data_IF_157003732261
#
_entry.id   IF_157003732261
#
_cell.length_a   1.000
_cell.length_b   1.000
_cell.length_c   1.000
_cell.angle_alpha   90.00
_cell.angle_beta   90.00
_cell.angle_gamma   90.00
#
_symmetry.space_group_name_H-M   'P 1'
#
loop_
_entity.id
_entity.type
_entity.pdbx_description
1 polymer ?
#
# COMPACT_ATOMS: atom_id res chain seq x y z
N UNK A 1 -11.51 -13.32 -6.92
CA UNK A 1 -11.63 -12.44 -7.07
C UNK A 1 -12.28 -11.40 -5.55
N UNK A 2 -11.70 -10.66 -5.08
CA UNK A 2 -12.46 -9.81 -3.73
C UNK A 2 -13.04 -8.46 -4.33
N UNK A 3 -14.35 -8.50 -3.96
CA UNK A 3 -14.84 -7.09 -4.38
C UNK A 3 -14.75 -6.88 -2.96
N UNK A 4 -14.61 -5.75 -2.01
CA UNK A 4 -14.71 -5.37 -0.97
C UNK A 4 -13.62 -4.71 -0.15
N UNK A 5 -13.36 -4.07 0.52
CA UNK A 5 -12.64 -2.87 1.84
C UNK A 5 -11.89 -4.49 2.24
N UNK A 6 -10.73 -4.57 2.03
CA UNK A 6 -9.46 -4.93 2.79
C UNK A 6 -9.08 -4.39 3.94
N UNK A 7 -9.34 -4.31 5.37
CA UNK A 7 -8.34 -3.91 6.76
C UNK A 7 -7.92 -4.62 7.29
N UNK A 8 -6.39 -4.19 7.13
CA UNK A 8 -5.25 -5.09 7.75
C UNK A 8 -4.56 -4.63 8.71
N UNK A 9 -4.83 -4.79 10.21
CA UNK A 9 -4.67 -3.89 11.39
C UNK A 9 -2.82 -4.22 11.91
N UNK A 10 -2.65 -5.55 11.78
CA UNK A 10 -1.47 -5.57 11.99
C UNK A 10 -0.51 -7.08 10.99
N UNK A 11 0.34 -6.78 10.56
CA UNK A 11 0.92 -7.62 9.90
C UNK A 11 2.68 -7.63 10.53
N UNK A 12 3.45 -8.68 11.00
CA UNK A 12 4.94 -8.93 11.13
C UNK A 12 5.13 -10.27 9.90
N UNK A 13 5.05 -9.71 8.32
CA UNK A 13 6.06 -10.45 7.26
C UNK A 13 5.51 -10.65 6.04
N UNK A 14 5.80 -11.20 5.02
CA UNK A 14 5.19 -10.83 3.50
C UNK A 14 4.00 -10.98 3.50
N UNK A 15 3.44 -9.57 3.33
CA UNK A 15 1.72 -9.46 3.09
C UNK A 15 1.87 -9.34 0.84
N UNK A 16 0.77 -10.07 0.75
CA UNK A 16 0.15 -9.63 -0.61
C UNK A 16 -1.37 -9.55 -0.58
N UNK A 17 -1.90 -8.37 -1.02
CA UNK A 17 -3.10 -8.41 -0.98
C UNK A 17 -3.26 -7.69 -2.43
N UNK A 18 -4.37 -8.24 -3.01
CA UNK A 18 -4.80 -7.76 -4.47
C UNK A 18 -6.65 -7.67 -4.52
N UNK A 19 -7.12 -6.63 -4.40
CA UNK A 19 -8.55 -5.65 -4.54
C UNK A 19 -9.01 -5.81 -6.24
N UNK A 20 -9.66 -5.61 -6.78
CA UNK A 20 -10.28 -5.45 -7.66
C UNK A 20 -10.99 -4.07 -7.43
N UNK A 21 -12.11 -3.73 -6.52
CA UNK A 21 -12.50 -2.38 -6.07
C UNK A 21 -12.91 -2.91 -4.26
N UNK A 22 -12.41 -1.59 -3.78
CA UNK A 22 -12.74 -1.09 -2.09
C UNK A 22 -10.73 -0.25 -1.99
N UNK A 23 -11.43 0.43 -0.56
CA UNK A 23 -10.50 1.00 0.00
C UNK A 23 -9.32 -0.13 0.72
N UNK A 24 -7.93 -0.03 0.79
CA UNK A 24 -6.96 -0.78 1.57
C UNK A 24 -6.58 0.28 2.33
N UNK A 25 -6.67 -0.22 3.74
CA UNK A 25 -6.00 0.22 4.64
C UNK A 25 -5.20 -0.61 5.82
N UNK A 26 -4.07 -0.49 5.88
CA UNK A 26 -2.98 -1.01 6.47
C UNK A 26 -2.39 -0.35 7.50
N UNK A 27 -2.27 -0.78 8.95
CA UNK A 27 -1.09 -0.24 9.52
C UNK A 27 -0.36 -1.33 9.88
N UNK A 28 0.94 -0.71 10.12
CA UNK A 28 2.27 -1.55 10.11
C UNK A 28 3.69 -0.33 11.34
N UNK A 29 4.45 -0.88 11.75
CA UNK A 29 5.83 -0.24 12.05
C UNK A 29 6.56 0.02 11.24
N UNK A 30 7.28 -1.39 10.58
CA UNK A 30 8.57 -0.97 10.02
C UNK A 30 8.30 -2.15 8.74
N UNK A 31 8.20 -1.75 7.38
CA UNK A 31 8.11 -2.59 6.38
C UNK A 31 8.57 -1.87 5.21
N UNK A 32 8.95 -2.79 3.93
CA UNK A 32 9.39 -2.38 2.41
C UNK A 32 7.53 -2.89 1.97
N UNK A 33 7.47 -0.94 1.49
CA UNK A 33 5.82 -0.99 0.61
C UNK A 33 5.72 -1.04 -0.93
N UNK A 34 4.98 -1.79 -1.36
CA UNK A 34 4.44 -1.52 -2.87
C UNK A 34 3.12 -1.70 -2.82
N UNK A 35 3.00 -0.18 -2.93
CA UNK A 35 1.27 -0.27 -3.24
C UNK A 35 1.27 0.51 -4.83
N UNK A 36 0.15 -0.35 -5.36
CA UNK A 36 0.13 0.06 -6.91
C UNK A 36 -1.66 0.37 -7.14
N UNK A 37 -2.21 1.24 -7.49
CA UNK A 37 -3.45 1.40 -8.02
C UNK A 37 -3.80 1.40 -9.40
N UNK A 38 -5.03 1.49 -10.00
CA UNK A 38 -5.01 1.61 -11.26
C UNK A 38 -5.75 2.83 -11.44
N UNK A 39 -6.99 3.08 -10.67
CA UNK A 39 -7.95 3.87 -10.62
C UNK A 39 -8.00 4.49 -8.96
N UNK A 40 -7.25 5.58 -8.24
CA UNK A 40 -7.50 6.04 -6.90
C UNK A 40 -6.05 6.50 -6.59
N UNK A 41 -6.05 6.97 -5.39
CA UNK A 41 -5.05 7.24 -4.82
C UNK A 41 -4.30 6.61 -3.45
N UNK A 42 -3.18 6.94 -3.05
CA UNK A 42 -2.34 5.96 -2.63
C UNK A 42 -1.65 7.45 -1.48
N UNK A 43 -2.37 7.12 0.02
CA UNK A 43 -2.02 8.11 0.97
C UNK A 43 -0.79 7.10 2.04
N UNK A 44 -0.18 7.77 2.33
CA UNK A 44 0.95 7.24 3.23
C UNK A 44 1.66 8.18 4.33
N UNK A 45 1.24 8.08 5.24
CA UNK A 45 1.52 8.49 6.62
C UNK A 45 2.49 7.91 7.42
N UNK A 46 3.51 7.21 7.38
CA UNK A 46 4.70 6.86 7.20
C UNK A 46 6.04 7.22 7.31
N UNK A 47 6.44 6.96 8.04
CA UNK A 47 7.76 7.85 8.32
C UNK A 47 8.92 7.37 7.29
N UNK A 48 8.73 7.14 5.82
CA UNK A 48 9.49 6.42 4.80
C UNK A 48 10.78 6.98 4.50
N UNK A 49 11.96 6.63 4.56
CA UNK A 49 13.70 6.87 4.89
C UNK A 49 13.43 7.10 3.19
N UNK A 50 13.10 6.38 2.17
CA UNK A 50 13.07 6.28 0.29
C UNK A 50 11.76 6.06 0.07
N UNK A 51 11.09 6.94 -0.51
CA UNK A 51 9.81 6.88 -1.09
C UNK A 51 10.41 7.36 -2.97
N UNK A 52 9.56 6.06 -3.81
CA UNK A 52 10.08 6.03 -5.20
C UNK A 52 8.28 5.68 -5.75
N UNK A 53 7.68 7.09 -5.50
CA UNK A 53 6.67 7.26 -6.75
C UNK A 53 7.07 7.27 -8.00
N UNK A 54 5.73 6.38 -8.84
CA UNK A 54 5.88 6.24 -9.98
C UNK A 54 4.50 6.89 -10.65
N UNK A 55 4.25 8.31 -10.61
CA UNK A 55 3.19 8.07 -11.10
C UNK A 55 2.93 8.06 -13.02
N UNK A 56 2.94 7.24 -13.61
CA UNK A 56 3.46 6.71 -15.20
C UNK A 56 2.40 7.13 -15.64
N UNK A 57 1.26 7.40 -15.51
CA UNK A 57 -0.01 8.12 -16.09
C UNK A 57 -0.75 8.65 -15.38
N UNK A 58 -2.04 9.60 -15.16
CA UNK A 58 -3.14 10.18 -14.81
C UNK A 58 -3.90 8.92 -14.14
N UNK A 59 -4.01 7.97 -14.74
CA UNK A 59 -5.13 6.68 -14.35
C UNK A 59 -4.33 5.87 -13.45
N UNK A 60 -3.24 5.12 -13.58
CA UNK A 60 -2.12 4.48 -12.60
C UNK A 60 -1.26 5.40 -11.56
N UNK A 61 -1.10 5.05 -10.02
CA UNK A 61 -0.16 5.54 -8.92
C UNK A 61 0.33 4.42 -8.38
N UNK A 62 1.45 4.10 -8.57
CA UNK A 62 2.35 3.26 -7.69
C UNK A 62 3.55 4.23 -6.88
N UNK A 63 3.72 3.60 -5.43
CA UNK A 63 4.27 3.87 -4.29
C UNK A 63 5.13 3.12 -4.31
N UNK A 64 6.21 2.68 -3.82
CA UNK A 64 7.08 2.51 -3.62
C UNK A 64 8.16 2.70 -2.70
N UNK A 65 8.41 2.09 -1.01
CA UNK A 65 9.28 2.83 -0.06
C UNK A 65 9.55 1.89 1.13
N UNK A 66 10.46 2.21 1.77
CA UNK A 66 10.95 1.53 2.85
C UNK A 66 10.95 2.21 4.36
N UNK A 67 10.06 1.30 4.97
CA UNK A 67 9.02 3.01 6.10
C UNK A 67 10.24 1.82 7.32
N UNK A 68 11.39 2.50 8.44
CA UNK A 68 11.57 1.85 9.54
C UNK A 68 12.73 0.88 9.23
N UNK A 69 13.37 0.95 8.05
CA UNK A 69 14.34 0.08 7.66
C UNK A 69 13.46 -1.71 8.06
N UNK A 70 12.30 -1.69 7.80
CA UNK A 70 11.70 -2.76 8.19
C UNK A 70 12.13 -3.87 7.12
N UNK A 71 12.37 -5.36 7.50
CA UNK A 71 12.53 -6.26 6.32
C UNK A 71 11.83 -6.95 5.99
N UNK A 72 10.38 -6.64 6.00
CA UNK A 72 8.83 -7.33 5.83
C UNK A 72 8.19 -6.82 4.42
N UNK A 73 8.02 -7.31 3.63
CA UNK A 73 7.48 -6.88 2.49
C UNK A 73 5.74 -6.87 2.38
N UNK A 74 5.48 -5.49 1.96
CA UNK A 74 3.64 -5.52 1.79
C UNK A 74 3.33 -4.96 0.88
N UNK A 75 3.23 -5.76 -0.21
CA UNK A 75 2.61 -5.54 -1.34
C UNK A 75 1.02 -5.39 -1.49
N UNK A 76 0.30 -4.00 -1.94
CA UNK A 76 -1.05 -3.58 -2.26
C UNK A 76 -0.90 -3.44 -3.87
N UNK A 77 -2.10 -3.77 -4.12
CA UNK A 77 -2.47 -4.20 -5.76
C UNK A 77 -4.14 -3.80 -5.38
N UNK A 78 -4.72 -2.83 -5.81
CA UNK A 78 -5.97 -2.30 -6.28
C UNK A 78 -5.95 -1.71 -7.80
N UNK A 79 -7.47 -2.30 -8.37
CA UNK A 79 -8.13 -1.91 -9.63
C UNK A 79 -8.52 -0.46 -9.23
N UNK A 80 -9.22 -0.70 -8.30
CA UNK A 80 -10.41 0.76 -8.17
C UNK A 80 -10.38 0.88 -6.80
N UNK A 81 -9.78 2.22 -6.20
CA UNK A 81 -9.75 2.38 -4.45
C UNK A 81 -8.46 2.93 -4.17
N UNK A 82 -8.74 3.74 -2.62
CA UNK A 82 -7.87 4.28 -2.15
C UNK A 82 -6.84 3.39 -1.27
N UNK A 83 -5.47 3.70 -1.21
CA UNK A 83 -4.78 2.63 -0.46
C UNK A 83 -4.29 3.92 0.55
N UNK A 84 -4.82 3.36 1.73
CA UNK A 84 -4.19 4.13 3.32
C UNK A 84 -3.11 3.27 3.68
N UNK A 85 -1.93 3.78 4.20
CA UNK A 85 -1.06 3.26 5.22
C UNK A 85 -0.80 4.38 6.09
N UNK A 86 -0.45 3.53 7.36
CA UNK A 86 -0.79 4.29 8.58
C UNK A 86 0.72 3.74 9.19
N UNK A 87 0.89 4.74 10.27
CA UNK A 87 1.91 4.12 11.46
C UNK A 87 0.97 3.68 12.59
N UNK A 88 1.33 2.53 13.14
CA UNK A 88 1.23 2.06 14.54
C UNK A 88 1.73 2.82 15.70
#
# INVERSE_FOLDING_TARGET
MISGNVELKKYDGELALKTISGNLDITMKKAEIDAKTLTGTIYSDLDINEIKTHKNSSISSRVQGIVSNGSERAKLETISGNIYMRKE
#
